data_IF_388395948628
#
_entry.id   IF_388395948628
#
_cell.length_a   1.000
_cell.length_b   1.000
_cell.length_c   1.000
_cell.angle_alpha   90.00
_cell.angle_beta   90.00
_cell.angle_gamma   90.00
#
_symmetry.space_group_name_H-M   'P 1'
#
loop_
_entity.id
_entity.type
_entity.pdbx_description
1 polymer ?
#
# COMPACT_ATOMS: atom_id res chain seq x y z
N UNK A 1 -15.07 -4.45 8.10
CA UNK A 1 -14.80 -4.58 6.72
C UNK A 1 -13.59 -5.00 6.20
N UNK A 2 -13.43 -6.41 5.47
CA UNK A 2 -11.80 -7.29 5.11
C UNK A 2 -12.03 -7.01 3.91
N UNK A 3 -12.89 -6.73 3.02
CA UNK A 3 -13.07 -6.73 1.85
C UNK A 3 -12.85 -6.48 0.95
N UNK A 4 -12.19 -5.00 1.11
CA UNK A 4 -11.13 -4.30 -0.02
C UNK A 4 -9.35 -4.89 0.19
N UNK A 5 -8.85 -5.46 1.02
CA UNK A 5 -7.80 -6.18 1.50
C UNK A 5 -7.18 -7.07 0.91
N UNK A 6 -7.55 -8.17 0.03
CA UNK A 6 -7.59 -9.04 -0.67
C UNK A 6 -7.54 -8.80 -1.99
N UNK A 7 -8.35 -7.87 -2.67
CA UNK A 7 -8.45 -6.98 -3.94
C UNK A 7 -7.51 -5.94 -4.25
N UNK A 8 -6.91 -5.22 -2.88
CA UNK A 8 -5.57 -4.49 -3.19
C UNK A 8 -4.60 -4.99 -3.72
N UNK A 9 -4.24 -6.23 -2.77
CA UNK A 9 -2.85 -7.01 -2.58
C UNK A 9 -3.02 -7.85 -4.60
N UNK A 10 -4.33 -8.29 -5.09
CA UNK A 10 -4.33 -8.97 -6.22
C UNK A 10 -4.00 -7.35 -7.28
N UNK A 11 -4.82 -6.11 -7.44
CA UNK A 11 -4.14 -5.49 -7.91
C UNK A 11 -3.19 -4.91 -7.96
N UNK A 12 -2.50 -4.71 -6.63
CA UNK A 12 -1.11 -4.48 -6.83
C UNK A 12 -0.06 -5.35 -6.88
N UNK A 13 -0.31 -6.27 -6.70
CA UNK A 13 0.83 -7.69 -7.21
C UNK A 13 0.70 -8.00 -8.85
N UNK A 14 -0.25 -7.49 -9.56
CA UNK A 14 -0.58 -7.61 -10.71
C UNK A 14 0.18 -6.54 -11.70
N UNK A 15 -0.14 -5.30 -10.84
CA UNK A 15 0.84 -3.77 -11.73
C UNK A 15 2.15 -3.67 -11.55
N UNK A 16 2.81 -4.62 -9.89
CA UNK A 16 3.76 -4.78 -10.09
C UNK A 16 4.67 -5.74 -10.84
N UNK A 17 4.28 -7.14 -11.44
CA UNK A 17 4.62 -7.95 -12.09
C UNK A 17 4.46 -7.33 -13.20
N UNK A 18 3.65 -6.71 -14.11
CA UNK A 18 3.47 -6.09 -15.03
C UNK A 18 4.57 -4.92 -15.35
N UNK A 19 5.06 -4.30 -14.60
CA UNK A 19 6.02 -3.41 -14.31
C UNK A 19 5.76 -2.11 -14.42
N UNK A 20 4.00 -1.82 -13.94
CA UNK A 20 3.45 -0.49 -14.36
C UNK A 20 3.55 0.56 -13.49
N UNK A 21 4.88 -0.05 -12.09
CA UNK A 21 4.87 1.11 -11.22
C UNK A 21 6.07 -0.33 -10.65
N UNK A 22 7.13 0.83 -10.35
CA UNK A 22 8.18 0.48 -9.72
C UNK A 22 8.52 -0.08 -7.66
N UNK A 23 7.25 0.80 -7.29
CA UNK A 23 7.01 0.66 -5.75
C UNK A 23 5.17 1.03 -5.67
N UNK A 24 4.71 0.16 -4.71
CA UNK A 24 3.79 0.02 -4.15
C UNK A 24 3.72 1.16 -2.69
N UNK A 25 2.83 1.99 -2.34
CA UNK A 25 2.58 2.98 -0.93
C UNK A 25 1.27 2.59 -0.41
N UNK A 26 0.89 1.75 0.06
CA UNK A 26 0.05 1.29 1.07
C UNK A 26 0.23 1.56 2.71
N UNK A 27 -0.77 0.55 3.34
CA UNK A 27 -0.86 0.15 4.87
C UNK A 27 -0.32 -1.00 5.25
N UNK A 28 0.60 -1.40 6.12
CA UNK A 28 0.27 -2.09 6.53
C UNK A 28 -0.08 -1.98 8.89
N UNK A 29 -0.15 -2.80 9.24
CA UNK A 29 -1.03 -3.43 10.28
C UNK A 29 -0.09 -2.48 11.52
N UNK A 30 -0.03 -1.52 12.27
CA UNK A 30 0.84 -1.23 13.28
C UNK A 30 0.96 -1.74 13.85
N UNK A 31 2.16 -1.53 15.34
CA UNK A 31 2.42 -2.41 16.38
C UNK A 31 1.50 -2.11 17.50
N UNK A 32 0.72 -0.83 17.45
CA UNK A 32 -0.19 -0.49 18.35
C UNK A 32 -1.64 -0.38 17.81
N UNK A 33 -1.95 -1.43 18.89
CA UNK A 33 -3.78 -1.56 18.37
C UNK A 33 -4.65 -0.16 17.65
N UNK A 34 -5.45 -0.45 16.91
CA UNK A 34 -6.43 0.24 16.21
C UNK A 34 -5.11 1.62 15.59
N UNK A 35 -3.89 1.54 15.23
CA UNK A 35 -3.04 2.05 14.39
C UNK A 35 -2.47 1.17 12.74
N UNK A 36 -2.47 1.95 12.25
CA UNK A 36 -1.75 1.59 10.44
C UNK A 36 -0.25 2.63 10.40
N UNK A 37 0.37 1.55 9.82
CA UNK A 37 1.80 2.42 9.22
C UNK A 37 1.64 2.36 7.64
N UNK A 38 2.42 3.17 7.46
CA UNK A 38 2.75 3.13 5.81
C UNK A 38 3.85 2.36 5.85
N UNK A 39 3.80 1.71 4.41
CA UNK A 39 4.42 0.61 3.90
C UNK A 39 4.90 0.84 2.56
N UNK A 40 6.16 0.60 1.99
CA UNK A 40 6.88 1.08 0.70
C UNK A 40 7.57 -0.50 0.03
N UNK A 41 6.66 -1.11 -0.76
CA UNK A 41 7.09 -2.72 -1.55
C UNK A 41 7.13 -2.58 -2.58
N UNK A 42 8.55 -2.94 -2.78
CA UNK A 42 8.97 -3.17 -4.26
C UNK A 42 8.95 -4.32 -4.69
N UNK A 43 8.87 -5.37 -3.65
CA UNK A 43 8.76 -6.66 -3.75
C UNK A 43 7.25 -7.68 -3.65
N UNK A 44 7.13 -7.83 -4.65
CA UNK A 44 5.81 -8.56 -4.68
C UNK A 44 5.07 -9.75 -3.74
N UNK A 45 6.80 -10.30 -3.63
CA UNK A 45 6.26 -11.03 -2.05
C UNK A 45 6.03 -10.45 -0.66
N UNK A 46 6.13 -9.23 -0.76
CA UNK A 46 6.20 -8.11 0.86
C UNK A 46 4.73 -7.80 0.33
N UNK A 47 3.55 -7.99 -0.88
CA UNK A 47 2.32 -7.78 -0.47
C UNK A 47 1.25 -8.05 0.69
N UNK A 48 1.99 -9.38 0.96
CA UNK A 48 1.14 -9.51 2.07
C UNK A 48 0.75 -8.99 3.28
N UNK A 49 2.08 -7.70 3.44
CA UNK A 49 2.12 -6.80 4.47
C UNK A 49 0.88 -5.90 4.59
N UNK A 50 0.28 -5.32 2.76
CA UNK A 50 -0.73 -4.95 2.89
C UNK A 50 -1.78 -5.20 3.60
N UNK A 51 -2.07 -4.10 4.30
CA UNK A 51 -3.66 -3.98 5.07
C UNK A 51 -4.57 -2.98 4.60
N UNK A 52 -5.85 -3.22 5.10
CA UNK A 52 -6.74 -2.46 4.93
C UNK A 52 -7.51 -2.05 5.81
N UNK A 53 -8.18 -1.34 6.70
CA UNK A 53 -9.45 -1.11 7.77
C UNK A 53 -9.90 0.08 7.25
N UNK A 54 -10.59 0.36 9.01
CA UNK A 54 -11.30 1.65 8.85
C UNK A 54 -10.16 2.95 9.43
N UNK A 55 -9.39 2.21 10.09
CA UNK A 55 -8.01 3.07 10.86
C UNK A 55 -6.70 3.45 9.78
N UNK A 56 -6.77 2.79 8.35
CA UNK A 56 -6.22 3.36 7.36
C UNK A 56 -6.66 4.55 6.84
N UNK A 57 -6.09 6.05 8.25
CA UNK A 57 -6.45 7.09 7.96
C UNK A 57 -5.13 7.86 7.43
N UNK A 58 -3.88 7.85 7.64
CA UNK A 58 -2.53 8.61 6.64
C UNK A 58 -2.55 8.76 5.71
N UNK A 59 -2.34 10.21 5.36
CA UNK A 59 -2.47 10.68 3.86
C UNK A 59 -0.78 10.07 3.66
N UNK A 60 -1.49 8.68 2.54
CA UNK A 60 -0.16 8.58 1.81
C UNK A 60 0.87 9.64 0.98
N UNK A 61 -0.30 10.24 0.32
CA UNK A 61 0.87 11.59 -0.70
C UNK A 61 1.84 11.95 0.03
N UNK A 62 2.04 12.23 1.26
CA UNK A 62 3.10 12.56 1.95
C UNK A 62 4.29 12.02 1.77
N UNK A 63 4.47 10.70 1.19
CA UNK A 63 5.61 9.72 0.71
C UNK A 63 6.21 9.78 -0.66
N UNK A 64 4.98 10.93 -1.11
CA UNK A 64 5.50 11.27 -2.70
C UNK A 64 6.98 11.62 -2.90
N UNK A 65 6.82 13.03 -2.21
CA UNK A 65 8.00 13.85 -2.82
C UNK A 65 9.56 13.32 -2.50
N UNK A 66 10.48 14.18 -3.65
CA UNK A 66 11.41 13.52 -4.48
C UNK A 66 11.74 11.69 -4.51
N UNK A 67 10.50 11.52 -5.12
CA UNK A 67 11.01 10.22 -5.90
C UNK A 67 10.36 10.43 -7.18
N UNK A 68 11.53 9.23 -7.76
CA UNK A 68 11.41 9.49 -9.29
C UNK A 68 11.37 8.21 -10.24
N UNK A 69 10.90 7.37 -9.40
CA UNK A 69 10.25 5.79 -9.90
C UNK A 69 8.77 6.24 -9.95
N UNK A 70 8.30 4.87 -10.54
CA UNK A 70 7.03 5.23 -11.15
C UNK A 70 6.06 4.67 -9.68
N UNK A 71 5.51 5.16 -8.87
CA UNK A 71 4.89 4.65 -7.91
C UNK A 71 3.06 4.17 -7.99
N UNK A 72 2.39 3.26 -7.53
CA UNK A 72 1.43 3.46 -7.18
C UNK A 72 1.20 3.59 -5.43
N UNK A 73 0.02 4.24 -5.74
CA UNK A 73 -0.39 4.46 -4.09
C UNK A 73 -1.96 4.33 -3.76
N UNK A 74 -2.39 3.42 -2.30
CA UNK A 74 -3.50 3.56 -2.10
C UNK A 74 -4.10 4.40 -1.68
N UNK A 75 -5.39 5.11 -2.36
CA UNK A 75 -6.06 6.29 -2.19
C UNK A 75 -7.26 5.84 -1.26
N UNK A 76 -7.58 6.86 -0.07
CA UNK A 76 -9.04 6.59 0.66
C UNK A 76 -9.93 8.30 0.14
N UNK A 77 -10.53 8.28 -0.12
CA UNK A 77 -11.65 9.51 -0.11
C UNK A 77 -13.02 9.31 0.30
#
# INVERSE_FOLDING_TARGET
MIEYGEKIREIAKKILEEKKVDLIIGFKKGTIPMMTEPVLIKDGQNLDQLYWDSFCNMNLANYLPKREEKIGIIAKG
#
